data_IF_440588628009
#
_entry.id   IF_440588628009
#
_cell.length_a   1.000
_cell.length_b   1.000
_cell.length_c   1.000
_cell.angle_alpha   90.00
_cell.angle_beta   90.00
_cell.angle_gamma   90.00
#
_symmetry.space_group_name_H-M   'P 1'
#
loop_
_entity.id
_entity.type
_entity.pdbx_description
1 polymer ?
#
# COMPACT_ATOMS: atom_id res chain seq x y z
N UNK A 1 -31.65 16.03 24.92
CA UNK A 1 -30.36 16.60 24.69
C UNK A 1 -30.35 17.99 24.71
N UNK A 2 -29.57 18.52 25.38
CA UNK A 2 -29.53 20.42 25.22
C UNK A 2 -29.21 20.95 24.11
N UNK A 3 -30.13 22.23 24.05
CA UNK A 3 -29.35 22.94 22.74
C UNK A 3 -27.94 23.65 22.60
N UNK A 4 -27.55 23.65 23.85
CA UNK A 4 -26.28 23.74 24.27
C UNK A 4 -25.22 22.99 24.23
N UNK A 5 -25.58 21.55 23.98
CA UNK A 5 -25.02 20.42 23.90
C UNK A 5 -24.72 20.36 22.41
N UNK A 6 -25.76 20.28 21.78
CA UNK A 6 -26.29 20.02 20.24
C UNK A 6 -25.53 21.39 19.33
N UNK A 7 -25.25 22.60 19.96
CA UNK A 7 -24.24 23.57 19.07
C UNK A 7 -23.08 22.94 19.46
N UNK A 8 -22.54 22.42 20.90
CA UNK A 8 -21.08 22.09 20.84
C UNK A 8 -20.59 21.33 19.56
N UNK A 9 -21.70 20.13 19.73
CA UNK A 9 -21.12 18.94 18.91
C UNK A 9 -21.12 19.64 17.90
N UNK A 10 -22.15 20.68 16.91
CA UNK A 10 -22.38 20.88 15.44
C UNK A 10 -20.92 21.19 15.69
N UNK A 11 -20.25 22.03 16.66
CA UNK A 11 -19.13 23.50 16.22
C UNK A 11 -18.20 22.08 16.22
N UNK A 12 -18.01 21.27 17.21
CA UNK A 12 -16.44 20.29 16.85
C UNK A 12 -16.98 19.48 15.90
N UNK A 13 -18.14 18.81 15.53
CA UNK A 13 -18.44 17.90 13.80
C UNK A 13 -17.87 19.15 12.66
N UNK A 14 -18.41 19.93 12.80
CA UNK A 14 -17.72 21.24 11.75
C UNK A 14 -16.38 21.39 11.88
N UNK A 15 -15.79 21.94 12.77
CA UNK A 15 -14.54 21.63 12.74
C UNK A 15 -13.47 20.71 12.07
N UNK A 16 -13.66 19.56 12.45
CA UNK A 16 -13.19 17.73 12.13
C UNK A 16 -13.73 17.99 10.66
N UNK A 17 -15.12 17.92 10.36
CA UNK A 17 -15.52 17.80 9.00
C UNK A 17 -14.50 19.28 7.09
N UNK A 18 -13.57 20.07 8.14
CA UNK A 18 -13.19 20.67 7.16
C UNK A 18 -11.83 20.16 6.67
N UNK A 19 -10.97 19.21 7.58
CA UNK A 19 -10.05 18.26 7.87
C UNK A 19 -9.22 18.78 6.77
N UNK A 20 -8.46 18.09 5.97
CA UNK A 20 -7.17 18.45 5.13
C UNK A 20 -7.61 18.10 3.52
N UNK A 21 -7.32 19.16 2.85
CA UNK A 21 -7.76 19.39 1.69
C UNK A 21 -6.81 18.67 0.42
N UNK A 22 -5.62 18.87 1.14
CA UNK A 22 -3.98 18.28 0.01
C UNK A 22 -4.75 16.64 -0.54
N UNK A 23 -4.27 17.11 -1.51
CA UNK A 23 -3.66 15.45 -1.70
C UNK A 23 -2.26 14.88 -2.40
N UNK A 24 -2.38 13.64 -1.58
CA UNK A 24 -1.41 13.35 -1.48
C UNK A 24 -1.30 11.93 -2.37
N UNK A 25 0.59 12.09 -2.88
CA UNK A 25 0.27 10.42 -3.76
C UNK A 25 1.41 9.92 -2.92
N UNK A 26 1.34 8.57 -2.30
CA UNK A 26 2.12 8.05 -1.84
C UNK A 26 2.46 6.66 -2.68
N UNK A 27 3.92 6.97 -2.83
CA UNK A 27 4.79 6.21 -3.69
C UNK A 27 5.90 5.26 -2.98
N UNK A 28 6.54 4.17 -3.61
CA UNK A 28 6.94 3.00 -2.76
C UNK A 28 8.64 3.16 -3.88
N UNK A 29 9.60 3.10 -2.85
CA UNK A 29 10.67 2.89 -3.19
C UNK A 29 11.45 1.65 -2.54
N UNK A 30 11.41 1.15 -3.48
CA UNK A 30 12.52 -0.50 -3.44
C UNK A 30 13.63 -0.57 -3.77
N UNK A 31 14.60 -0.17 -4.19
CA UNK A 31 15.51 0.77 -4.98
C UNK A 31 16.66 -0.07 -4.09
N UNK A 32 16.97 0.50 -2.78
CA UNK A 32 17.78 -0.83 -2.12
C UNK A 32 17.84 -2.13 -1.97
N UNK A 33 16.96 -2.32 -1.45
CA UNK A 33 16.46 -4.00 -1.74
C UNK A 33 16.55 -4.53 -3.14
N UNK A 34 16.00 -3.59 -3.92
CA UNK A 34 16.17 -4.61 -5.61
C UNK A 34 18.12 -4.39 -5.83
N UNK A 35 18.26 -3.70 -5.25
CA UNK A 35 20.29 -3.64 -5.76
C UNK A 35 20.58 -4.77 -4.56
N UNK A 36 20.31 -4.97 -3.25
CA UNK A 36 20.83 -6.07 -2.69
C UNK A 36 20.54 -7.49 -3.19
N UNK A 37 19.38 -7.87 -3.54
CA UNK A 37 18.85 -8.89 -4.21
C UNK A 37 19.46 -9.32 -5.69
N UNK A 38 19.78 -8.11 -6.47
CA UNK A 38 20.51 -8.33 -7.72
C UNK A 38 22.09 -8.48 -7.36
N UNK A 39 22.31 -8.02 -6.28
CA UNK A 39 23.92 -8.28 -5.90
C UNK A 39 24.13 -9.46 -5.34
N UNK A 40 23.51 -10.08 -4.68
CA UNK A 40 22.92 -11.49 -4.25
C UNK A 40 23.04 -12.58 -5.12
N UNK A 41 22.00 -12.13 -6.27
CA UNK A 41 21.94 -13.01 -7.69
C UNK A 41 23.21 -13.29 -8.46
N UNK A 42 23.46 -12.09 -8.23
CA UNK A 42 24.94 -12.10 -9.32
C UNK A 42 26.15 -13.11 -8.90
N UNK A 43 26.30 -12.60 -7.27
CA UNK A 43 26.98 -14.08 -6.06
C UNK A 43 27.00 -15.02 -6.69
N UNK A 44 25.85 -15.65 -6.66
CA UNK A 44 25.03 -16.64 -6.48
C UNK A 44 24.83 -17.23 -7.80
N UNK A 45 24.61 -16.69 -9.09
CA UNK A 45 24.72 -17.21 -10.58
C UNK A 45 26.32 -17.47 -10.64
N UNK A 46 27.36 -16.79 -10.13
CA UNK A 46 28.43 -16.43 -10.33
C UNK A 46 29.10 -17.82 -9.54
N UNK A 47 29.15 -18.18 -8.29
CA UNK A 47 29.42 -19.54 -7.54
C UNK A 47 28.53 -20.60 -8.22
N UNK A 48 27.83 -20.70 -8.40
CA UNK A 48 26.71 -21.76 -8.93
C UNK A 48 27.27 -22.04 -10.28
N UNK A 49 27.54 -21.44 -11.60
CA UNK A 49 28.04 -21.73 -12.42
C UNK A 49 30.04 -21.87 -12.45
N UNK A 50 30.47 -21.47 -11.51
CA UNK A 50 31.79 -22.40 -11.14
C UNK A 50 31.61 -23.55 -10.57
N UNK A 51 30.34 -23.47 -9.64
CA UNK A 51 31.00 -24.91 -9.76
C UNK A 51 30.60 -25.76 -9.91
N UNK A 52 29.34 -25.70 -11.06
CA UNK A 52 28.95 -26.38 -12.53
C UNK A 52 29.72 -26.99 -13.11
N UNK A 53 31.07 -25.83 -14.09
CA UNK A 53 31.87 -26.34 -14.73
C UNK A 53 33.13 -26.87 -13.87
N UNK A 54 33.34 -26.88 -12.37
CA UNK A 54 34.71 -27.46 -12.05
C UNK A 54 35.00 -28.93 -12.66
N UNK A 55 33.41 -29.91 -12.37
CA UNK A 55 33.80 -31.45 -13.28
C UNK A 55 34.53 -31.51 -14.36
N UNK A 56 34.07 -30.57 -15.41
CA UNK A 56 34.40 -30.40 -16.70
C UNK A 56 36.24 -29.79 -16.99
N UNK A 57 36.50 -28.98 -15.99
CA UNK A 57 37.72 -28.56 -15.76
C UNK A 57 38.71 -29.49 -15.20
N UNK A 58 38.42 -30.27 -14.37
CA UNK A 58 39.35 -31.13 -13.62
C UNK A 58 39.32 -32.48 -14.09
N UNK A 59 38.17 -33.07 -14.74
CA UNK A 59 37.99 -34.42 -15.85
C UNK A 59 37.70 -34.92 -14.47
N UNK A 60 36.87 -34.85 -13.23
CA UNK A 60 36.18 -35.70 -11.94
C UNK A 60 35.31 -36.56 -12.67
N UNK A 61 35.54 -37.68 -13.13
CA UNK A 61 34.75 -38.96 -13.41
C UNK A 61 33.52 -39.32 -12.57
N UNK A 62 34.57 -39.98 -11.53
CA UNK A 62 33.25 -40.45 -10.13
C UNK A 62 32.40 -39.58 -8.89
N UNK A 63 32.78 -38.43 -8.74
CA UNK A 63 32.62 -37.07 -8.12
C UNK A 63 31.65 -36.22 -8.81
N UNK A 64 31.50 -35.92 -9.86
CA UNK A 64 30.76 -34.74 -10.30
C UNK A 64 29.19 -34.23 -9.75
N UNK A 65 28.49 -35.54 -9.38
CA UNK A 65 27.26 -34.90 -8.83
C UNK A 65 27.50 -34.25 -7.25
N UNK A 66 28.80 -34.43 -6.81
CA UNK A 66 28.98 -33.12 -5.84
C UNK A 66 29.10 -32.00 -5.84
N UNK A 67 29.91 -31.18 -7.21
CA UNK A 67 30.18 -30.39 -7.89
C UNK A 67 28.52 -29.88 -8.47
N UNK A 68 28.03 -30.82 -9.24
CA UNK A 68 26.85 -30.46 -9.94
C UNK A 68 25.47 -30.00 -9.07
N UNK A 69 25.16 -30.90 -8.31
CA UNK A 69 23.80 -30.71 -7.56
C UNK A 69 23.60 -29.40 -6.69
N UNK A 70 25.29 -29.08 -6.06
CA UNK A 70 24.94 -27.82 -5.20
C UNK A 70 25.32 -26.28 -5.73
N UNK A 71 26.02 -26.57 -7.33
CA UNK A 71 25.94 -25.69 -8.05
C UNK A 71 24.39 -25.25 -9.42
N UNK A 72 23.51 -26.38 -9.29
CA UNK A 72 22.53 -26.29 -10.09
C UNK A 72 21.56 -25.88 -8.96
N UNK A 73 21.35 -25.85 -7.43
CA UNK A 73 21.05 -25.41 -6.32
C UNK A 73 21.32 -23.85 -6.56
N UNK A 74 22.51 -23.24 -6.48
CA UNK A 74 22.82 -21.95 -6.20
C UNK A 74 22.20 -21.50 -7.60
N UNK A 75 22.30 -21.98 -8.90
CA UNK A 75 21.98 -21.37 -10.27
C UNK A 75 20.22 -20.64 -9.57
N UNK A 76 19.64 -22.35 -9.36
CA UNK A 76 18.28 -21.93 -8.97
C UNK A 76 18.27 -20.94 -8.09
N UNK A 77 18.79 -20.86 -6.96
CA UNK A 77 18.74 -19.49 -5.82
C UNK A 77 18.94 -18.53 -6.63
N UNK A 78 19.66 -18.17 -7.43
CA UNK A 78 20.53 -16.86 -7.58
C UNK A 78 18.79 -16.36 -8.92
N UNK A 79 18.76 -17.05 -10.01
CA UNK A 79 17.50 -17.08 -10.87
C UNK A 79 16.25 -16.46 -10.16
N UNK A 80 16.02 -16.79 -9.08
CA UNK A 80 14.93 -17.01 -8.42
C UNK A 80 15.26 -15.44 -7.51
N UNK A 81 16.65 -14.67 -6.99
CA UNK A 81 16.53 -13.76 -6.22
C UNK A 81 16.40 -12.49 -7.31
N UNK A 82 16.91 -12.85 -8.84
CA UNK A 82 16.80 -12.48 -10.04
C UNK A 82 15.98 -11.77 -10.11
N UNK A 83 14.84 -12.72 -10.29
CA UNK A 83 13.05 -12.33 -10.76
C UNK A 83 13.14 -11.41 -9.61
N UNK A 84 13.46 -11.54 -8.46
CA UNK A 84 12.84 -10.83 -6.44
C UNK A 84 12.95 -9.13 -6.98
N UNK A 85 14.24 -9.29 -7.57
CA UNK A 85 15.22 -7.99 -7.91
C UNK A 85 14.75 -7.26 -8.83
N UNK A 86 14.37 -7.99 -10.14
CA UNK A 86 13.43 -6.79 -11.51
C UNK A 86 11.95 -6.82 -10.78
N UNK A 87 11.66 -7.80 -10.33
CA UNK A 87 10.21 -7.44 -9.52
C UNK A 87 10.21 -6.02 -8.89
N UNK A 88 11.39 -6.04 -7.50
CA UNK A 88 11.40 -4.77 -6.91
C UNK A 88 12.05 -3.01 -7.75
N UNK A 89 12.42 -4.09 -8.13
CA UNK A 89 13.18 -2.75 -9.43
C UNK A 89 11.61 -1.64 -10.36
N UNK A 90 10.79 -2.70 -10.29
CA UNK A 90 9.49 -2.31 -11.44
C UNK A 90 9.30 -2.08 -10.24
N UNK A 91 8.70 -1.99 -9.02
CA UNK A 91 7.94 -1.79 -7.98
C UNK A 91 7.97 -0.13 -7.66
N UNK A 92 9.76 -0.06 -7.87
CA UNK A 92 10.30 1.19 -7.54
C UNK A 92 9.69 2.80 -8.11
N UNK A 93 9.10 3.74 -7.38
CA UNK A 93 8.77 4.78 -7.70
C UNK A 93 6.90 4.71 -8.21
N UNK A 94 6.51 3.34 -7.99
CA UNK A 94 4.82 3.02 -8.24
C UNK A 94 4.35 3.97 -7.66
N UNK A 95 3.10 4.93 -7.84
CA UNK A 95 2.38 5.31 -6.77
C UNK A 95 1.52 4.16 -6.44
N UNK A 96 1.42 4.22 -4.91
CA UNK A 96 0.75 2.63 -4.18
C UNK A 96 -0.75 3.65 -4.09
N UNK A 97 -1.28 4.63 -3.24
CA UNK A 97 -2.23 4.75 -3.22
C UNK A 97 -2.17 6.87 -3.02
N UNK A 98 -3.26 6.83 -3.49
CA UNK A 98 -3.47 8.81 -3.62
C UNK A 98 -4.94 8.89 -2.53
N UNK A 99 -4.58 9.64 -1.52
CA UNK A 99 -5.18 10.33 -0.60
C UNK A 99 -6.02 11.65 -0.87
N UNK A 100 -7.25 12.10 -1.27
CA UNK A 100 -8.08 13.01 -1.36
C UNK A 100 -8.71 13.38 -0.26
N UNK A 101 -9.32 14.40 -0.26
CA UNK A 101 -10.43 15.16 0.89
C UNK A 101 -11.34 13.80 1.47
N UNK A 102 -11.91 13.13 -0.12
CA UNK A 102 -13.35 12.92 -0.01
C UNK A 102 -13.02 11.42 -0.50
N UNK A 103 -11.71 10.88 -0.81
CA UNK A 103 -11.42 9.49 -1.18
C UNK A 103 -10.19 9.00 -1.21
N UNK A 104 -10.25 7.67 -1.13
CA UNK A 104 -8.86 7.08 -1.45
C UNK A 104 -8.71 6.41 -2.76
N UNK A 105 -7.78 6.70 -3.39
CA UNK A 105 -7.62 5.44 -4.61
C UNK A 105 -6.02 4.63 -5.03
N UNK A 106 -6.54 3.68 -4.62
CA UNK A 106 -5.58 2.14 -5.02
C UNK A 106 -4.98 2.10 -6.33
N UNK A 107 -3.80 1.35 -6.21
CA UNK A 107 -2.74 1.55 -7.66
C UNK A 107 -3.89 0.46 -8.51
N UNK A 108 -4.60 -0.54 -7.79
CA UNK A 108 -4.95 -1.69 -8.57
C UNK A 108 -6.66 -1.05 -8.71
N UNK A 109 -7.47 -0.12 -8.36
CA UNK A 109 -8.54 0.61 -8.74
C UNK A 109 -8.77 1.15 -9.31
N UNK A 110 -9.84 0.81 -10.54
CA UNK A 110 -10.30 1.41 -11.23
C UNK A 110 -11.24 3.25 -10.98
N UNK A 111 -11.44 3.14 -10.03
CA UNK A 111 -12.11 4.20 -9.45
C UNK A 111 -11.59 4.88 -7.89
N UNK A 112 -11.73 6.15 -7.53
CA UNK A 112 -11.50 6.42 -6.00
C UNK A 112 -12.28 6.10 -5.32
N UNK A 113 -12.16 5.27 -4.16
CA UNK A 113 -12.92 4.13 -3.12
C UNK A 113 -13.04 6.31 -2.27
N UNK A 114 -14.41 6.03 -1.83
CA UNK A 114 -15.22 7.45 -1.26
C UNK A 114 -14.02 6.61 0.99
N UNK A 115 -13.90 7.96 1.40
CA UNK A 115 -13.32 7.28 2.80
C UNK A 115 -14.63 7.02 3.52
N UNK A 116 -15.73 7.25 3.08
CA UNK A 116 -16.87 6.61 4.17
C UNK A 116 -17.33 5.06 4.11
N UNK A 117 -17.01 4.56 3.10
CA UNK A 117 -16.40 3.15 2.68
C UNK A 117 -15.89 2.48 3.85
N UNK A 118 -14.94 3.23 4.80
CA UNK A 118 -14.11 2.60 5.62
C UNK A 118 -14.31 3.26 6.76
N UNK A 119 -14.54 1.93 8.02
CA UNK A 119 -14.78 2.41 9.61
C UNK A 119 -13.46 2.67 10.38
N UNK A 120 -12.43 1.67 10.08
CA UNK A 120 -11.18 1.96 10.35
C UNK A 120 -9.92 1.37 9.72
N UNK A 121 -8.43 1.17 10.65
CA UNK A 121 -7.46 1.04 9.59
C UNK A 121 -6.80 -0.04 10.70
N UNK A 122 -5.73 -0.67 10.05
CA UNK A 122 -4.78 -1.18 10.82
C UNK A 122 -3.05 -1.08 10.43
N UNK A 123 -2.41 -1.01 10.92
CA UNK A 123 -0.88 -0.78 10.86
C UNK A 123 -0.32 -2.11 11.07
N UNK A 124 0.01 -3.19 10.27
CA UNK A 124 1.28 -3.98 10.77
C UNK A 124 2.20 -3.87 10.21
N UNK A 125 3.52 -3.77 10.78
CA UNK A 125 4.87 -3.89 11.20
C UNK A 125 5.24 -5.19 10.78
N UNK A 126 6.01 -5.60 9.87
CA UNK A 126 6.99 -6.15 9.90
C UNK A 126 8.30 -5.79 9.50
N UNK A 127 9.67 -6.80 9.60
CA UNK A 127 10.87 -5.94 9.80
C UNK A 127 11.32 -5.63 8.92
N UNK A 128 10.73 -5.58 7.17
CA UNK A 128 10.96 -5.50 5.85
C UNK A 128 9.98 -4.83 5.14
N UNK A 129 8.78 -5.05 5.93
CA UNK A 129 7.72 -4.62 4.91
C UNK A 129 6.25 -3.97 6.05
N UNK A 130 5.14 -3.35 5.48
CA UNK A 130 4.26 -2.97 6.08
C UNK A 130 3.03 -3.43 5.63
N UNK A 131 2.14 -3.73 6.12
CA UNK A 131 0.52 -4.27 5.82
C UNK A 131 -0.34 -3.15 6.46
N UNK A 132 -1.12 -2.39 5.36
CA UNK A 132 -2.32 -1.46 6.27
C UNK A 132 -3.35 -2.47 5.56
N UNK A 133 -4.06 -2.62 6.35
CA UNK A 133 -5.64 -3.18 6.87
C UNK A 133 -6.57 -2.11 6.91
N UNK A 134 -7.55 -2.00 5.98
CA UNK A 134 -8.57 -1.07 5.98
C UNK A 134 -9.83 -1.99 6.63
N UNK A 135 -10.82 -1.72 7.17
CA UNK A 135 -11.06 -2.04 7.80
C UNK A 135 -13.16 -1.66 6.97
N UNK A 136 -13.65 -2.11 5.94
CA UNK A 136 -14.87 -2.23 5.03
C UNK A 136 -16.17 -1.74 5.88
N UNK A 137 -16.95 -0.67 5.98
CA UNK A 137 -18.12 -0.85 6.69
C UNK A 137 -19.37 -1.67 6.01
N UNK A 138 -19.98 -2.07 6.94
CA UNK A 138 -20.96 -2.91 6.69
C UNK A 138 -22.02 -3.01 5.86
N UNK A 139 -21.70 -3.50 4.62
CA UNK A 139 -22.56 -3.33 3.65
C UNK A 139 -22.43 -2.42 2.33
N UNK A 140 -21.18 -2.21 2.54
CA UNK A 140 -20.44 -0.74 1.72
C UNK A 140 -19.74 -2.35 0.96
N UNK A 141 -18.97 -1.65 0.15
CA UNK A 141 -17.89 -2.52 -1.00
C UNK A 141 -16.99 -1.62 -1.82
N UNK A 142 -16.02 -1.85 -1.51
CA UNK A 142 -14.72 -1.29 -2.33
C UNK A 142 -15.22 -1.71 -3.74
N UNK A 143 -15.45 -0.56 -4.75
CA UNK A 143 -15.43 -0.63 -6.23
C UNK A 143 -14.17 -1.41 -6.94
N UNK A 144 -14.50 -2.39 -7.84
CA UNK A 144 -13.70 -2.02 -8.86
C UNK A 144 -11.86 -2.30 -8.68
N UNK A 145 -11.79 -3.34 -8.02
CA UNK A 145 -10.41 -4.12 -7.87
C UNK A 145 -9.82 -4.53 -8.60
N UNK A 146 -9.35 -4.06 -9.30
CA UNK A 146 -8.62 -5.12 -10.70
C UNK A 146 -8.08 -6.34 -9.99
N UNK A 147 -8.13 -7.32 -10.33
CA UNK A 147 -7.60 -8.90 -9.95
C UNK A 147 -6.00 -9.05 -9.74
N UNK A 148 -5.29 -9.52 -9.02
CA UNK A 148 -3.62 -9.41 -9.36
C UNK A 148 -3.20 -10.38 -10.09
N UNK A 149 -2.84 -9.47 -11.41
CA UNK A 149 -2.45 -10.83 -12.67
C UNK A 149 -0.90 -11.31 -11.71
N UNK A 150 -0.22 -11.96 -12.70
CA UNK A 150 0.88 -12.60 -12.44
C UNK A 150 1.75 -11.61 -12.45
N UNK A 151 1.81 -10.52 -13.02
CA UNK A 151 2.52 -9.30 -13.16
C UNK A 151 2.83 -8.67 -11.54
N UNK A 152 1.62 -9.41 -10.36
CA UNK A 152 1.58 -8.31 -9.39
C UNK A 152 2.61 -8.48 -8.25
N UNK A 153 3.49 -9.66 -8.44
CA UNK A 153 5.27 -9.57 -7.74
C UNK A 153 5.47 -8.05 -8.14
N UNK A 154 5.41 -7.36 -8.82
CA UNK A 154 5.85 -5.93 -9.07
C UNK A 154 5.00 -4.98 -9.09
N UNK A 155 3.94 -5.04 -8.42
CA UNK A 155 2.32 -3.69 -8.16
C UNK A 155 2.30 -4.19 -6.85
N UNK A 156 1.79 -2.74 -6.12
CA UNK A 156 1.63 -2.60 -4.66
C UNK A 156 0.13 -2.52 -5.00
N UNK A 157 -0.77 -4.07 -5.18
CA UNK A 157 -2.02 -3.82 -5.14
C UNK A 157 -2.78 -4.32 -3.92
N UNK A 158 -3.51 -3.41 -3.73
CA UNK A 158 -5.10 -3.55 -2.59
C UNK A 158 -5.64 -5.13 -2.97
N UNK A 159 -5.64 -5.97 -1.92
CA UNK A 159 -6.72 -7.03 -1.96
C UNK A 159 -7.42 -7.16 -1.17
N UNK A 160 -8.97 -7.62 -1.53
CA UNK A 160 -10.04 -8.04 -0.44
C UNK A 160 -9.60 -8.98 0.37
N UNK A 161 -9.64 -9.37 1.58
CA UNK A 161 -9.86 -10.02 2.76
C UNK A 161 -10.91 -10.54 3.59
N UNK A 162 -11.25 -11.48 4.10
CA UNK A 162 -12.20 -11.91 4.87
C UNK A 162 -13.72 -11.36 4.00
N UNK A 163 -13.73 -11.79 3.11
CA UNK A 163 -14.94 -11.96 2.30
C UNK A 163 -15.19 -10.55 1.59
N UNK A 164 -14.09 -9.88 1.45
CA UNK A 164 -14.24 -8.42 1.21
C UNK A 164 -14.93 -7.30 2.09
N UNK A 165 -14.78 -7.40 3.69
CA UNK A 165 -15.03 -7.17 4.85
C UNK A 165 -14.13 -6.36 5.37
N UNK A 166 -12.11 -6.36 4.83
CA UNK A 166 -11.27 -5.72 4.80
C UNK A 166 -9.99 -5.63 3.91
N UNK A 167 -9.96 -4.45 3.32
CA UNK A 167 -8.99 -4.41 2.38
C UNK A 167 -7.49 -4.38 2.59
N UNK A 168 -6.68 -5.18 2.40
CA UNK A 168 -4.82 -5.54 2.71
C UNK A 168 -4.55 -4.83 1.45
N UNK A 169 -3.27 -3.68 1.53
CA UNK A 169 -2.55 -3.24 0.97
C UNK A 169 -1.29 -3.67 1.79
N UNK A 170 0.05 -4.72 1.14
CA UNK A 170 1.06 -4.44 1.21
C UNK A 170 2.29 -3.35 0.67
N UNK A 171 2.93 -2.46 1.75
CA UNK A 171 4.03 -1.39 1.48
C UNK A 171 5.22 -1.92 1.99
N UNK A 172 6.32 -1.59 1.21
CA UNK A 172 7.82 -1.93 1.55
C UNK A 172 8.09 -0.81 2.19
N UNK A 173 8.25 0.42 1.40
CA UNK A 173 8.46 1.69 1.56
C UNK A 173 8.39 2.61 1.24
N UNK A 174 6.70 2.90 2.05
CA UNK A 174 6.19 4.33 1.49
C UNK A 174 6.96 5.64 1.80
N UNK A 175 6.52 6.44 0.60
CA UNK A 175 7.13 7.92 0.34
C UNK A 175 6.17 8.78 -0.14
N UNK A 176 6.13 10.07 0.74
CA UNK A 176 5.59 10.95 -0.14
C UNK A 176 5.91 12.52 0.08
N UNK A 177 6.07 12.89 -1.41
CA UNK A 177 6.82 13.97 -1.00
C UNK A 177 8.64 14.26 -1.23
N UNK A 178 8.85 12.81 -1.97
CA UNK A 178 10.52 11.81 -1.88
C UNK A 178 10.67 11.84 -0.08
N UNK A 179 10.34 11.97 0.94
CA UNK A 179 10.61 11.53 2.00
C UNK A 179 9.89 10.15 2.51
N UNK A 180 10.92 9.59 3.35
CA UNK A 180 10.36 7.96 3.86
C UNK A 180 9.00 8.56 5.26
N UNK A 181 7.80 7.79 4.71
CA UNK A 181 6.77 8.14 5.49
C UNK A 181 6.98 6.93 6.53
N UNK A 182 7.00 7.23 8.39
CA UNK A 182 7.52 6.39 9.36
C UNK A 182 5.53 5.93 9.40
N UNK A 183 5.48 5.13 10.22
CA UNK A 183 4.30 4.32 10.59
C UNK A 183 3.28 5.37 11.46
N UNK A 184 3.92 6.07 12.28
CA UNK A 184 3.39 7.21 13.06
C UNK A 184 2.90 8.39 11.86
N UNK A 185 3.86 8.38 11.10
CA UNK A 185 3.20 9.87 10.03
C UNK A 185 2.21 9.19 9.32
N UNK A 186 2.40 8.07 8.68
CA UNK A 186 1.67 7.48 7.59
C UNK A 186 0.18 7.32 8.24
N UNK A 187 -0.07 6.85 9.97
CA UNK A 187 -0.87 6.40 11.05
C UNK A 187 -1.62 7.99 10.98
N UNK A 188 -1.22 8.92 11.30
CA UNK A 188 -1.49 10.26 11.58
C UNK A 188 -2.38 10.69 10.71
N UNK A 189 -1.11 10.63 9.26
CA UNK A 189 -2.20 10.91 8.18
C UNK A 189 -3.50 10.54 7.44
N UNK A 190 -3.21 9.34 7.99
CA UNK A 190 -4.87 8.39 7.36
C UNK A 190 -5.94 8.85 8.39
N UNK A 191 -5.89 8.97 9.71
CA UNK A 191 -6.14 9.27 10.45
C UNK A 191 -6.99 10.73 10.80
N UNK A 192 -6.12 11.68 9.92
CA UNK A 192 -6.83 13.28 10.12
C UNK A 192 -7.72 13.05 8.54
N UNK A 193 -7.59 12.00 7.53
CA UNK A 193 -8.93 12.30 6.69
C UNK A 193 -9.35 11.25 6.65
N UNK A 194 -9.63 10.51 7.59
CA UNK A 194 -10.99 9.18 7.84
C UNK A 194 -11.56 9.91 9.42
N UNK A 195 -11.10 10.60 10.04
CA UNK A 195 -11.61 11.41 11.05
C UNK A 195 -12.72 12.46 10.40
N UNK A 196 -11.83 13.44 9.22
CA UNK A 196 -12.77 13.96 8.33
C UNK A 196 -13.88 13.51 8.17
N UNK A 197 -13.76 12.45 7.22
CA UNK A 197 -14.69 11.80 6.71
C UNK A 197 -15.86 11.55 7.25
N UNK A 198 -15.51 10.83 8.37
CA UNK A 198 -16.61 10.35 9.24
C UNK A 198 -17.95 11.39 9.82
N UNK A 199 -16.59 12.64 10.56
CA UNK A 199 -17.41 14.03 10.83
C UNK A 199 -18.45 14.68 9.77
N UNK A 200 -17.77 14.37 8.39
CA UNK A 200 -18.89 14.68 7.49
C UNK A 200 -20.03 13.44 6.96
N UNK A 201 -19.40 12.51 6.93
CA UNK A 201 -20.87 11.70 7.38
C UNK A 201 -21.96 11.81 8.22
N UNK A 202 -21.24 12.12 9.33
CA UNK A 202 -22.06 12.04 10.82
C UNK A 202 -22.98 13.55 11.05
N UNK A 203 -22.32 14.69 10.42
CA UNK A 203 -22.98 16.05 10.20
C UNK A 203 -23.79 15.66 9.07
N UNK A 204 -23.99 15.03 7.81
CA UNK A 204 -25.14 14.78 7.12
C UNK A 204 -26.45 13.67 7.36
N UNK A 205 -26.00 13.39 8.41
CA UNK A 205 -27.03 12.41 9.24
C UNK A 205 -27.83 12.67 10.18
N UNK A 206 -26.98 13.54 11.38
CA UNK A 206 -27.53 14.17 11.84
C UNK A 206 -27.79 15.23 12.02
N UNK A 207 -27.50 16.29 11.11
CA UNK A 207 -27.80 17.94 10.44
C UNK A 207 -27.97 18.01 9.44
N UNK A 208 -28.61 17.55 8.42
CA UNK A 208 -29.35 17.46 6.70
C UNK A 208 -29.46 18.68 6.68
N UNK A 209 -29.44 19.64 7.55
CA UNK A 209 -29.80 21.27 7.24
C UNK A 209 -28.39 21.88 6.66
N UNK A 210 -28.21 21.69 8.19
CA UNK A 210 -26.82 22.37 7.95
C UNK A 210 -25.96 21.84 6.54
N UNK A 211 -25.53 20.95 5.80
CA UNK A 211 -24.60 20.71 4.78
C UNK A 211 -25.41 21.01 3.75
N UNK A 212 -26.75 21.43 3.48
CA UNK A 212 -27.12 22.56 2.24
C UNK A 212 -27.16 23.83 2.23
N UNK A 213 -26.82 23.80 4.06
CA UNK A 213 -26.86 25.89 3.52
C UNK A 213 -25.36 25.65 3.12
N UNK A 214 -24.05 24.68 3.66
CA UNK A 214 -22.65 24.98 3.47
C UNK A 214 -22.32 24.82 1.74
N UNK A 215 -23.21 23.38 1.36
CA UNK A 215 -23.43 23.72 -0.32
C UNK A 215 -24.13 24.82 -0.94
N UNK A 216 -24.96 25.00 -0.53
CA UNK A 216 -25.45 26.22 -0.96
C UNK A 216 -24.36 27.36 -1.17
N UNK A 217 -23.82 28.10 -0.01
CA UNK A 217 -22.86 28.96 -0.08
C UNK A 217 -21.56 28.72 -1.06
N UNK A 218 -20.86 27.65 -0.89
CA UNK A 218 -19.95 27.21 -1.98
C UNK A 218 -20.60 27.96 -3.46
N UNK A 219 -21.35 27.14 -3.71
CA UNK A 219 -22.47 27.47 -5.01
C UNK A 219 -23.07 29.00 -5.07
N UNK A 220 -22.95 30.08 -4.34
CA UNK A 220 -23.05 31.40 -4.96
C UNK A 220 -22.32 32.28 -4.25
N UNK A 221 -21.45 31.80 -4.24
CA UNK A 221 -19.68 32.58 -4.07
C UNK A 221 -18.82 32.49 -4.95
N UNK A 222 -19.08 32.40 -6.08
CA UNK A 222 -18.70 32.71 -7.27
C UNK A 222 -19.23 33.66 -7.82
#
# INVERSE_FOLDING_TARGET
MDDASREALLSDLQAHADGPQQRYEIHERASGQALFSALGAAVLLFVGGWLVSLPSLIHMRAAHWLCWVPGALLLAAGLLLLACAEALSRRNGRCVMVLSADSVQFANAREATPWECFDAFEIEQHQLSMALVFSVMAGQRVPGLTPPCFKSLAAPDARPVAAGMRLRLWLFNPMLDGRRLGIDELAGLLDEYLQAAQARRTLGTLFPAVQRFSAVRHSTGQ
#
